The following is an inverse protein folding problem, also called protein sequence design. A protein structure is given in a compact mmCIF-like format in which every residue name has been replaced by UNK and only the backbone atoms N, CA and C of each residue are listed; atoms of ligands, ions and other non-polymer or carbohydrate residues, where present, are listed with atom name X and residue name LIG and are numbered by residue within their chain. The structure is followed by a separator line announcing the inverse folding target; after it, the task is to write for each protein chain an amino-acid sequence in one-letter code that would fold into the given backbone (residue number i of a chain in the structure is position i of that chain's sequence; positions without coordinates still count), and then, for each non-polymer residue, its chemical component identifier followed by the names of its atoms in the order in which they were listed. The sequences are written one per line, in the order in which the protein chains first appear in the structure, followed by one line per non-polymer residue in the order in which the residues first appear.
data_IF_330507460590
#
_entry.id   IF_330507460590
#
_cell.length_a   1.000
_cell.length_b   1.000
_cell.length_c   1.000
_cell.angle_alpha   90.00
_cell.angle_beta   90.00
_cell.angle_gamma   90.00
#
_symmetry.space_group_name_H-M   'P 1'
#
loop_
_entity.id
_entity.type
_entity.pdbx_description
1 polymer ?
#
# COMPACT_ATOMS: atom_id res chain seq x y z
N UNK A 1 12.63 -9.20 -4.07
CA UNK A 1 12.63 -8.83 -3.12
C UNK A 1 12.62 -7.26 -2.96
N UNK A 2 11.99 -6.75 -3.03
CA UNK A 2 12.16 -4.91 -3.13
C UNK A 2 11.69 -4.27 -1.68
N UNK A 3 12.73 -3.64 -1.32
CA UNK A 3 12.53 -3.02 -0.11
C UNK A 3 12.28 -1.33 -1.16
N UNK A 4 11.08 -0.39 -0.17
CA UNK A 4 10.57 -0.01 -0.81
C UNK A 4 10.59 1.25 0.44
N UNK A 5 10.82 2.73 0.32
CA UNK A 5 10.40 3.83 1.19
C UNK A 5 10.19 4.86 0.24
N UNK A 6 8.41 4.93 0.82
CA UNK A 6 7.60 6.10 0.22
C UNK A 6 7.22 7.07 1.30
N UNK A 7 7.04 8.18 1.04
CA UNK A 7 6.17 9.05 1.15
C UNK A 7 4.46 8.87 1.84
N UNK A 8 4.23 8.79 2.63
CA UNK A 8 3.22 8.36 3.96
C UNK A 8 2.42 9.64 4.08
N UNK A 9 0.71 9.32 4.05
CA UNK A 9 -0.30 10.42 4.67
C UNK A 9 -0.85 9.35 6.07
N UNK A 10 -1.33 9.76 6.74
CA UNK A 10 -2.33 9.90 7.59
C UNK A 10 -3.45 10.73 7.47
N UNK A 11 -4.69 10.21 7.63
CA UNK A 11 -6.18 10.55 7.58
C UNK A 11 -6.70 10.15 8.77
N UNK A 12 -6.91 11.06 10.07
CA UNK A 12 -7.47 10.70 11.48
C UNK A 12 -9.29 10.52 10.99
N UNK A 13 -9.86 9.56 11.60
CA UNK A 13 -11.09 9.63 11.06
C UNK A 13 -11.93 10.68 11.60
N UNK A 14 -12.90 10.85 10.69
CA UNK A 14 -13.49 12.58 10.73
C UNK A 14 -12.87 13.73 10.25
N UNK A 15 -11.63 13.41 9.60
CA UNK A 15 -10.98 14.36 9.27
C UNK A 15 -10.94 14.46 7.58
N UNK A 16 -11.08 16.22 7.53
CA UNK A 16 -11.50 16.77 5.76
C UNK A 16 -10.44 16.48 4.66
N UNK A 17 -9.02 16.37 5.55
CA UNK A 17 -8.05 15.91 4.87
C UNK A 17 -6.89 15.49 5.18
N UNK A 18 -6.07 14.41 4.49
CA UNK A 18 -5.09 13.71 5.20
C UNK A 18 -3.81 14.86 5.30
N UNK A 19 -2.52 14.70 6.14
CA UNK A 19 -1.71 15.24 6.63
C UNK A 19 -0.10 14.39 6.82
N UNK A 20 0.67 14.46 6.03
CA UNK A 20 1.87 13.96 6.03
C UNK A 20 2.76 13.32 6.77
N UNK A 21 2.82 12.19 7.14
CA UNK A 21 3.40 11.59 8.16
C UNK A 21 4.83 11.19 7.86
N UNK A 22 5.84 11.32 6.71
CA UNK A 22 7.01 11.23 6.82
C UNK A 22 7.13 9.62 5.82
N UNK A 23 8.45 9.27 5.57
CA UNK A 23 8.10 7.80 5.00
C UNK A 23 8.17 6.71 5.56
N UNK A 24 7.01 5.76 4.73
CA UNK A 24 7.16 4.48 5.51
C UNK A 24 7.87 3.58 4.38
N UNK A 25 8.64 2.87 5.19
CA UNK A 25 9.14 1.34 4.58
C UNK A 25 8.93 0.24 4.51
N UNK A 26 8.70 -0.67 3.46
CA UNK A 26 8.20 -1.99 3.88
C UNK A 26 8.97 -2.47 2.42
N UNK A 27 8.95 -4.10 2.67
CA UNK A 27 9.35 -5.17 1.64
C UNK A 27 7.90 -5.64 1.07
N UNK A 28 8.56 -5.94 -0.38
CA UNK A 28 7.99 -6.43 -1.29
C UNK A 28 8.26 -7.76 -1.76
N UNK A 29 7.97 -9.13 -1.49
CA UNK A 29 8.86 -10.01 -1.22
C UNK A 29 7.84 -10.65 -2.72
N UNK A 30 8.94 -11.87 -3.09
CA UNK A 30 8.41 -12.63 -4.08
C UNK A 30 6.68 -12.94 -4.56
N UNK A 31 5.83 -13.24 -3.99
CA UNK A 31 4.60 -14.13 -3.46
C UNK A 31 3.33 -12.87 -3.59
N UNK A 32 3.89 -11.48 -2.99
CA UNK A 32 3.48 -10.73 -2.94
C UNK A 32 3.47 -10.17 -4.04
N UNK A 33 4.59 -9.59 -4.65
CA UNK A 33 4.88 -8.77 -6.05
C UNK A 33 3.86 -9.97 -7.11
N UNK A 34 3.93 -11.23 -7.11
CA UNK A 34 3.13 -12.05 -8.17
C UNK A 34 1.55 -11.56 -7.73
N UNK A 35 1.03 -11.81 -6.74
CA UNK A 35 -0.31 -10.87 -6.52
C UNK A 35 0.00 -9.68 -7.60
N UNK A 36 0.32 -8.87 -7.08
CA UNK A 36 0.50 -7.42 -7.34
C UNK A 36 -0.05 -7.80 -9.09
N UNK A 37 1.32 -8.39 -9.69
CA UNK A 37 1.10 -8.51 -11.03
C UNK A 37 -0.36 -9.73 -11.77
N UNK A 38 -0.68 -10.79 -11.24
CA UNK A 38 -1.64 -10.67 -11.05
C UNK A 38 -2.83 -9.94 -10.95
N UNK A 39 -3.35 -9.19 -10.45
CA UNK A 39 -4.21 -8.11 -9.86
C UNK A 39 -4.04 -7.53 -11.14
N UNK A 40 -2.72 -6.90 -11.31
CA UNK A 40 -2.47 -6.08 -12.72
C UNK A 40 -3.14 -6.65 -13.70
N UNK A 41 -3.03 -7.58 -14.73
CA UNK A 41 -3.35 -8.63 -14.96
C UNK A 41 -4.77 -9.13 -15.32
N UNK A 42 -5.68 -8.95 -14.04
CA UNK A 42 -7.30 -9.35 -13.93
C UNK A 42 -7.90 -7.73 -14.21
N UNK A 43 -7.26 -6.70 -13.45
CA UNK A 43 -7.90 -5.50 -14.08
C UNK A 43 -8.20 -5.49 -15.65
N UNK A 44 -6.72 -5.82 -16.55
CA UNK A 44 -6.74 -5.02 -17.44
C UNK A 44 -7.57 -6.17 -18.66
N UNK A 45 -8.04 -7.59 -18.14
CA UNK A 45 -8.56 -7.98 -18.46
C UNK A 45 -10.34 -7.75 -18.31
N UNK A 46 -10.49 -7.50 -17.27
CA UNK A 46 -12.23 -7.26 -16.42
C UNK A 46 -12.57 -5.62 -16.60
N UNK A 47 -11.29 -4.93 -16.72
CA UNK A 47 -12.04 -3.19 -16.49
C UNK A 47 -12.44 -2.82 -15.17
N UNK A 48 -12.28 -3.98 -14.24
CA UNK A 48 -12.39 -3.03 -13.07
C UNK A 48 -11.55 -1.95 -12.69
N UNK A 49 -12.22 -1.06 -11.38
CA UNK A 49 -11.22 -0.17 -11.07
C UNK A 49 -10.20 -0.26 -10.55
N UNK A 50 -9.99 -1.37 -9.55
CA UNK A 50 -9.05 -1.55 -8.62
C UNK A 50 -8.89 -2.87 -7.99
N UNK A 51 -8.32 -3.42 -7.30
CA UNK A 51 -8.27 -4.99 -6.74
C UNK A 51 -7.71 -4.54 -4.96
N UNK A 52 -8.05 -5.01 -3.95
CA UNK A 52 -7.02 -4.97 -2.57
C UNK A 52 -6.80 -6.63 -2.23
N UNK A 53 -5.26 -6.40 -2.13
CA UNK A 53 -4.58 -7.59 -2.02
C UNK A 53 -4.16 -7.05 -0.39
N UNK A 54 -4.70 -8.16 0.43
CA UNK A 54 -4.59 -8.49 1.77
C UNK A 54 -2.93 -8.83 1.68
N UNK A 55 -2.41 -7.88 2.78
CA UNK A 55 -0.75 -8.16 3.49
C UNK A 55 -0.70 -9.35 4.15
N UNK A 56 -0.38 -10.19 4.55
CA UNK A 56 0.61 -10.88 5.56
C UNK A 56 1.73 -9.84 6.55
N UNK A 57 0.91 -8.53 7.60
CA UNK A 57 1.78 -8.32 8.66
C UNK A 57 2.63 -9.09 9.28
N UNK A 58 2.40 -10.40 9.55
CA UNK A 58 3.35 -11.35 10.35
C UNK A 58 4.70 -11.14 9.26
N UNK A 59 4.46 -10.95 8.54
CA UNK A 59 5.79 -11.42 7.39
C UNK A 59 6.33 -10.38 6.99
N UNK A 60 5.46 -9.20 6.87
CA UNK A 60 6.35 -7.52 5.85
C UNK A 60 6.59 -7.04 6.77
N UNK A 61 8.10 -6.53 6.58
CA UNK A 61 9.12 -5.75 7.73
C UNK A 61 8.02 -4.35 7.05
N UNK A 62 7.65 -4.15 7.51
CA UNK A 62 6.77 -2.39 7.90
C UNK A 62 7.25 -1.90 8.95
N UNK A 63 7.75 -0.88 8.48
CA UNK A 63 8.42 0.24 9.49
C UNK A 63 7.75 1.86 8.84
N UNK A 64 7.32 1.99 9.84
CA UNK A 64 6.54 3.88 9.97
C UNK A 64 7.27 4.37 10.89
N UNK A 65 7.29 6.00 10.81
CA UNK A 65 8.28 7.23 11.41
C UNK A 65 7.58 6.89 12.61
N UNK A 66 8.41 7.59 12.72
CA UNK A 66 8.35 7.47 14.82
C UNK A 66 7.46 8.53 15.15
N UNK A 67 6.23 8.49 16.52
CA UNK A 67 5.70 8.81 16.77
C UNK A 67 4.01 8.42 16.24
N UNK A 68 4.49 7.58 14.94
CA UNK A 68 3.04 6.65 14.90
C UNK A 68 3.01 5.06 15.46
N UNK A 69 1.46 4.59 15.79
CA UNK A 69 1.28 3.62 16.43
C UNK A 69 1.30 2.84 15.62
N UNK A 70 1.83 1.33 15.83
CA UNK A 70 1.40 0.12 14.59
C UNK A 70 0.01 0.13 13.73
N UNK A 71 0.03 -0.28 12.42
CA UNK A 71 -1.45 -0.87 11.39
C UNK A 71 -1.94 -2.10 12.50
N UNK A 72 -3.42 -1.95 12.33
CA UNK A 72 -4.44 -2.67 12.81
C UNK A 72 -4.59 -3.73 11.46
N UNK A 73 -4.39 -3.47 10.37
CA UNK A 73 -4.57 -3.84 9.11
C UNK A 73 -3.61 -2.98 8.12
N UNK A 74 -3.19 -4.05 6.73
CA UNK A 74 -2.76 -3.73 5.49
C UNK A 74 -3.27 -4.23 4.27
N UNK A 75 -3.02 -3.74 3.33
CA UNK A 75 -3.66 -4.34 2.10
C UNK A 75 -2.25 -3.28 1.41
N UNK A 76 -2.23 -3.89 -0.05
CA UNK A 76 -2.18 -3.02 -1.66
C UNK A 76 -3.28 -3.11 -2.23
N UNK A 77 -3.57 -1.60 -1.92
CA UNK A 77 -4.68 -1.18 -3.31
C UNK A 77 -3.67 -1.05 -4.66
N UNK A 78 -4.43 -1.98 -5.45
CA UNK A 78 -4.14 -1.84 -7.32
C UNK A 78 -4.89 -1.27 -8.07
N UNK A 79 -4.43 -0.61 -8.66
CA UNK A 79 -5.40 -0.04 -10.16
C UNK A 79 -4.48 0.38 -10.91
N UNK A 80 -5.16 0.69 -12.39
CA UNK A 80 -4.70 1.15 -13.49
C UNK A 80 -4.42 2.45 -13.78
N UNK A 81 -3.69 2.92 -13.82
CA UNK A 81 -3.57 4.47 -14.56
C UNK A 81 -2.96 4.43 -16.07
N UNK A 82 -3.55 5.00 -17.16
CA UNK A 82 -2.91 5.22 -18.82
C UNK A 82 -2.22 3.69 -18.91
N UNK A 83 -3.21 2.64 -18.50
CA UNK A 83 -2.84 1.57 -18.46
C UNK A 83 -1.82 0.57 -18.11
N UNK A 84 -1.16 1.39 -17.10
CA UNK A 84 -0.15 0.18 -16.02
C UNK A 84 -0.37 0.43 -14.72
N UNK A 85 -0.15 -0.84 -14.24
CA UNK A 85 -0.15 -1.29 -13.28
C UNK A 85 0.04 -0.43 -11.78
N UNK A 86 -0.67 0.16 -11.11
CA UNK A 86 0.16 1.11 -9.60
C UNK A 86 -0.47 0.28 -8.32
N UNK A 87 0.59 0.86 -7.43
CA UNK A 87 0.22 0.09 -5.95
C UNK A 87 0.24 1.21 -5.22
N UNK A 88 -0.17 1.03 -3.97
CA UNK A 88 0.37 1.71 -2.71
C UNK A 88 -0.38 1.10 -1.39
N UNK A 89 0.47 1.22 -0.07
CA UNK A 89 0.08 0.33 0.67
C UNK A 89 -1.51 1.54 1.28
N UNK A 90 -2.57 0.68 1.76
CA UNK A 90 -3.51 1.13 2.58
C UNK A 90 -3.57 0.21 3.89
N UNK A 91 -4.06 1.05 5.03
CA UNK A 91 -3.86 0.41 6.26
C UNK A 91 -4.94 0.92 7.19
N UNK A 92 -4.86 1.02 8.51
CA UNK A 92 -5.84 1.84 9.82
C UNK A 92 -4.63 1.63 10.70
N UNK A 93 -4.22 2.50 11.32
CA UNK A 93 -4.21 2.83 12.62
C UNK A 93 -4.48 2.08 13.40
N UNK A 94 -3.60 0.84 14.40
CA UNK A 94 -4.50 0.34 15.77
C UNK A 94 -4.70 1.15 16.89
N UNK A 95 -4.46 2.17 17.19
CA UNK A 95 -4.74 3.37 18.46
C UNK A 95 -6.25 3.85 18.08
N UNK A 96 -6.57 4.16 16.60
CA UNK A 96 -7.56 4.96 15.95
C UNK A 96 -7.97 4.78 14.95
N UNK A 97 -7.95 3.68 14.41
CA UNK A 97 -8.37 3.35 13.08
C UNK A 97 -8.04 4.72 11.86
N UNK A 98 -7.17 5.53 11.93
CA UNK A 98 -7.16 6.41 11.01
C UNK A 98 -6.02 5.75 10.35
N UNK A 99 -6.59 6.71 8.70
CA UNK A 99 -6.27 5.88 7.49
C UNK A 99 -4.86 6.27 7.17
N UNK A 100 -4.25 4.88 6.84
CA UNK A 100 -2.80 5.58 6.57
C UNK A 100 -2.76 4.85 5.08
N UNK A 101 -1.77 5.36 4.53
CA UNK A 101 -1.82 4.85 2.83
C UNK A 101 -0.35 5.79 2.56
N UNK A 102 0.55 5.51 1.28
CA UNK A 102 1.65 5.60 1.20
C UNK A 102 1.42 6.52 -0.78
N UNK A 103 2.47 6.99 -1.22
CA UNK A 103 2.11 7.11 -2.87
C UNK A 103 2.00 6.13 -3.48
N UNK A 104 1.56 6.12 -4.35
CA UNK A 104 1.27 4.95 -5.43
C UNK A 104 3.16 4.77 -6.35
N UNK A 105 3.52 3.36 -6.38
CA UNK A 105 4.25 2.51 -6.71
C UNK A 105 4.15 2.09 -8.16
N UNK A 106 4.58 2.15 -9.58
CA UNK A 106 5.12 1.45 -10.44
C UNK A 106 4.76 -0.01 -10.34
N UNK A 107 4.05 -1.35 -10.44
CA UNK A 107 4.46 -2.47 -10.39
C UNK A 107 5.09 -2.76 -11.19
N UNK A 108 5.85 -2.47 -12.34
CA UNK A 108 6.93 -2.74 -13.08
C UNK A 108 8.42 -2.14 -12.79
N UNK A 109 8.16 -1.58 -11.99
CA UNK A 109 9.46 -0.82 -10.69
C UNK A 109 9.63 -1.67 -10.46
N UNK A 110 9.24 -3.00 -9.21
CA UNK A 110 10.07 -4.10 -8.88
C UNK A 110 10.56 -4.75 -9.41
N UNK A 111 11.88 -5.40 -8.53
CA UNK A 111 12.66 -5.66 -8.80
C UNK A 111 12.97 -6.90 -8.48
#
# INVERSE_FOLDING_TARGET
MSNLTIEGWCKPSGAPKSTPMGEISFDVDGPLHLRLEQAEERLQKTHEPEAMIDVDMSSMDLILPEGYDPLSDCQMRVYLQHGRGQFHLVGHRASDGSLVYTNAVLIDQLL
#
